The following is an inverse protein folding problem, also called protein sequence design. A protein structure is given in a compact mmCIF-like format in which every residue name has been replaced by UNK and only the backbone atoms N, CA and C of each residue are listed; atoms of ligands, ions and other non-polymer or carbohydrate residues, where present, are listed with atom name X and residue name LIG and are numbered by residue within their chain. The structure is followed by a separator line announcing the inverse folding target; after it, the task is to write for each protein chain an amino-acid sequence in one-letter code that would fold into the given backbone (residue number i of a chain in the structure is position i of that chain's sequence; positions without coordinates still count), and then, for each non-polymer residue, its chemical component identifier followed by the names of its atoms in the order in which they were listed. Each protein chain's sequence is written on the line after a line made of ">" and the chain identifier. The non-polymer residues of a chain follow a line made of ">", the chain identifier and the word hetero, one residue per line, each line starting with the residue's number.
data_IF_020862129991
#
_entry.id   IF_020862129991
#
_cell.length_a   1.000
_cell.length_b   1.000
_cell.length_c   1.000
_cell.angle_alpha   90.00
_cell.angle_beta   90.00
_cell.angle_gamma   90.00
#
_symmetry.space_group_name_H-M   'P 1'
#
loop_
_entity.id
_entity.type
_entity.pdbx_description
1 polymer ?
#
# COMPACT_ATOMS: atom_id res chain seq x y z
N UNK A 1 -9.24 0.60 -0.35
CA UNK A 1 -8.20 -0.11 -1.60
C UNK A 1 -8.86 -0.54 -2.51
N UNK A 2 -9.99 -0.36 -3.14
CA UNK A 2 -10.46 -0.86 -4.48
C UNK A 2 -10.18 -0.33 -5.70
N UNK A 3 -8.94 0.51 -5.59
CA UNK A 3 -8.61 1.04 -7.34
C UNK A 3 -7.60 0.57 -7.49
N UNK A 4 -7.04 -0.06 -8.32
CA UNK A 4 -6.30 -0.41 -9.09
C UNK A 4 -5.51 1.01 -9.32
N UNK A 5 -4.74 1.10 -9.65
CA UNK A 5 -3.46 1.92 -9.92
C UNK A 5 -3.46 2.77 -11.11
N UNK A 6 -4.79 3.80 -11.76
CA UNK A 6 -4.76 4.01 -12.94
C UNK A 6 -3.52 3.70 -13.81
N UNK A 7 -3.30 3.28 -15.11
CA UNK A 7 -2.68 3.02 -16.03
C UNK A 7 -1.78 3.84 -16.58
N UNK A 8 -1.26 4.41 -15.84
CA UNK A 8 -0.06 5.38 -16.06
C UNK A 8 1.39 4.72 -16.07
N UNK A 9 0.93 3.85 -17.33
CA UNK A 9 1.93 3.35 -18.31
C UNK A 9 3.51 4.15 -18.52
N UNK A 10 3.94 4.07 -17.54
CA UNK A 10 5.56 3.59 -18.20
C UNK A 10 5.95 3.31 -16.69
N UNK A 11 6.06 1.59 -17.06
CA UNK A 11 6.70 0.27 -16.31
C UNK A 11 7.11 0.48 -15.32
N UNK A 12 6.60 0.28 -14.08
CA UNK A 12 7.81 -0.34 -12.83
C UNK A 12 7.27 -1.70 -12.47
N UNK A 13 7.70 -2.56 -13.13
CA UNK A 13 6.88 -3.59 -13.20
C UNK A 13 6.79 -4.43 -11.32
N UNK A 14 8.09 -3.93 -11.32
CA UNK A 14 8.24 -4.40 -9.46
C UNK A 14 7.59 -4.11 -8.54
N UNK A 15 7.40 -2.54 -8.95
CA UNK A 15 6.69 -1.67 -7.51
C UNK A 15 5.11 -2.35 -7.94
N UNK A 16 4.30 -2.39 -9.08
CA UNK A 16 3.82 -2.62 -9.48
C UNK A 16 2.93 -4.33 -8.73
N UNK A 17 4.15 -5.32 -9.14
CA UNK A 17 3.80 -6.22 -8.35
C UNK A 17 3.47 -6.41 -7.35
N UNK A 18 4.36 -5.54 -6.36
CA UNK A 18 4.48 -5.56 -4.69
C UNK A 18 3.18 -4.78 -4.47
N UNK A 19 2.91 -3.81 -4.70
CA UNK A 19 1.42 -3.21 -4.75
C UNK A 19 0.43 -4.29 -4.64
N UNK A 20 0.06 -4.85 -6.06
CA UNK A 20 -1.17 -5.41 -6.23
C UNK A 20 -0.72 -6.68 -5.20
N UNK A 21 0.49 -7.19 -4.78
CA UNK A 21 0.38 -8.56 -3.35
C UNK A 21 0.02 -7.83 -2.07
N UNK A 22 0.02 -6.11 -2.13
CA UNK A 22 0.24 -5.77 -0.46
C UNK A 22 -1.93 -5.81 -0.70
N UNK A 23 -2.39 -5.36 -2.05
CA UNK A 23 -3.73 -5.78 -1.97
C UNK A 23 -4.21 -6.40 -1.42
N UNK A 24 -4.14 -7.23 -2.23
CA UNK A 24 -4.69 -8.83 -1.94
C UNK A 24 -4.23 -9.24 -0.27
N UNK A 25 -3.41 -9.23 -0.09
CA UNK A 25 -3.10 -9.30 1.94
C UNK A 25 -4.15 -8.16 2.57
N UNK A 26 -4.23 -6.84 2.00
CA UNK A 26 -5.51 -6.34 2.61
C UNK A 26 -6.61 -6.57 2.47
N UNK A 27 -6.93 -6.92 1.25
CA UNK A 27 -8.32 -7.97 0.95
C UNK A 27 -8.74 -8.80 1.96
N UNK A 28 -7.51 -9.79 2.00
CA UNK A 28 -7.40 -11.25 2.82
C UNK A 28 -7.92 -10.55 4.15
N UNK A 29 -7.44 -9.45 4.63
CA UNK A 29 -7.05 -9.67 6.15
C UNK A 29 -8.39 -8.91 6.38
N UNK A 30 -9.54 -7.97 5.60
CA UNK A 30 -10.62 -7.29 5.74
C UNK A 30 -11.73 -8.59 5.61
N UNK A 31 -11.23 -9.33 4.84
CA UNK A 31 -12.37 -10.61 4.48
C UNK A 31 -12.48 -11.21 5.72
N UNK A 32 -11.14 -11.46 6.21
CA UNK A 32 -11.34 -12.57 7.46
C UNK A 32 -11.21 -11.94 8.43
N UNK A 33 -11.54 -10.29 8.69
CA UNK A 33 -11.58 -9.90 9.87
C UNK A 33 -10.47 -9.13 10.91
N UNK A 34 -9.67 -9.87 10.02
CA UNK A 34 -8.12 -9.69 10.79
C UNK A 34 -7.37 -8.24 10.32
N UNK A 35 -8.10 -7.00 9.86
CA UNK A 35 -7.73 -6.40 9.76
C UNK A 35 -9.34 -5.07 10.16
N UNK A 36 -9.31 -4.47 11.17
CA UNK A 36 -10.64 -3.65 11.36
C UNK A 36 -10.83 -2.77 10.83
N UNK A 37 -11.82 -1.94 11.14
CA UNK A 37 -12.21 -0.52 10.25
C UNK A 37 -11.08 0.57 10.62
N UNK A 38 -10.39 1.28 11.85
CA UNK A 38 -9.63 1.45 12.43
C UNK A 38 -8.55 1.73 11.48
N UNK A 39 -7.89 0.16 11.49
CA UNK A 39 -6.36 -0.26 10.24
C UNK A 39 -6.45 0.14 8.93
N UNK A 40 -7.73 -0.21 8.72
CA UNK A 40 -8.40 0.18 7.10
C UNK A 40 -8.30 1.42 6.77
N UNK A 41 -8.45 2.73 7.77
CA UNK A 41 -8.12 3.71 7.57
C UNK A 41 -6.85 4.15 7.88
N UNK A 42 -6.14 3.69 8.72
CA UNK A 42 -4.55 3.88 8.67
C UNK A 42 -3.85 3.41 7.36
N UNK A 43 -4.31 2.62 6.48
CA UNK A 43 -4.10 1.59 5.53
C UNK A 43 -4.25 2.83 4.66
N UNK A 44 -5.34 3.16 4.37
CA UNK A 44 -5.63 3.90 3.34
C UNK A 44 -4.75 5.05 3.07
N UNK A 45 -4.68 5.66 4.50
CA UNK A 45 -4.05 7.18 4.25
C UNK A 45 -2.14 6.98 3.72
N UNK A 46 -2.05 6.18 4.19
CA UNK A 46 -0.33 5.25 3.93
C UNK A 46 -0.67 5.01 2.33
N UNK A 47 -1.41 4.21 1.41
CA UNK A 47 -1.96 4.12 -0.09
C UNK A 47 -2.14 5.56 -0.42
N UNK A 48 -2.94 6.09 -0.14
CA UNK A 48 -2.92 7.95 -0.54
C UNK A 48 -1.39 8.58 -0.51
N UNK A 49 -0.73 8.34 0.37
CA UNK A 49 0.93 8.84 0.62
C UNK A 49 1.63 7.95 -0.81
N UNK A 50 1.54 6.71 -1.01
CA UNK A 50 2.21 5.88 -1.64
C UNK A 50 1.62 6.70 -3.27
N UNK A 51 0.48 6.68 -3.30
CA UNK A 51 -0.01 7.57 -4.74
C UNK A 51 0.63 8.63 -5.17
N UNK A 52 0.28 9.60 -4.54
CA UNK A 52 1.20 10.67 -3.95
C UNK A 52 2.36 11.27 -4.69
N UNK A 53 3.31 9.57 -3.68
CA UNK A 53 4.70 9.79 -4.29
C UNK A 53 5.16 9.46 -5.29
N UNK A 54 4.45 8.17 -5.70
CA UNK A 54 4.35 7.92 -7.32
C UNK A 54 3.90 8.46 -8.30
N UNK A 55 2.71 9.58 -8.31
CA UNK A 55 2.63 10.36 -9.05
C UNK A 55 3.80 11.29 -9.61
N UNK A 56 4.18 12.03 -7.70
CA UNK A 56 5.43 13.01 -7.64
C UNK A 56 6.76 12.69 -8.84
N UNK A 57 6.77 11.49 -8.43
CA UNK A 57 7.69 10.63 -9.23
C UNK A 57 7.95 11.02 -10.86
N UNK A 58 6.85 10.65 -11.19
CA UNK A 58 6.29 10.94 -12.32
C UNK A 58 6.19 12.10 -13.35
N UNK A 59 6.33 13.22 -12.74
CA UNK A 59 6.12 14.67 -12.73
C UNK A 59 6.94 15.18 -13.69
N UNK A 60 8.18 14.90 -13.34
CA UNK A 60 9.43 15.46 -14.52
C UNK A 60 9.73 14.89 -15.54
N UNK A 61 9.90 13.96 -15.74
CA UNK A 61 10.50 13.10 -16.96
C UNK A 61 9.47 12.30 -17.74
N UNK A 62 8.60 11.66 -16.84
CA UNK A 62 7.57 10.30 -16.61
C UNK A 62 8.24 9.13 -16.08
N UNK A 63 9.76 9.09 -15.99
CA UNK A 63 10.35 7.85 -15.40
C UNK A 63 10.33 7.84 -13.89
N UNK A 64 11.03 6.89 -13.01
CA UNK A 64 11.33 6.97 -12.08
C UNK A 64 12.88 6.80 -11.66
N UNK A 65 12.97 7.78 -11.30
CA UNK A 65 15.18 7.53 -10.91
C UNK A 65 15.68 6.89 -9.79
N UNK A 66 16.55 6.77 -9.73
CA UNK A 66 17.11 5.66 -8.24
C UNK A 66 16.38 6.35 -7.06
N UNK A 67 16.69 7.75 -6.54
CA UNK A 67 16.44 8.20 -5.22
C UNK A 67 14.38 8.08 -5.08
N UNK A 68 13.79 8.16 -6.14
CA UNK A 68 12.50 8.09 -6.56
C UNK A 68 11.77 6.55 -6.13
N UNK A 69 12.67 5.62 -6.94
CA UNK A 69 12.41 4.29 -6.78
C UNK A 69 12.86 4.10 -5.28
N UNK A 70 13.92 4.06 -4.54
CA UNK A 70 14.34 4.02 -2.56
C UNK A 70 13.15 4.38 -2.22
N UNK A 71 12.54 5.81 -1.96
CA UNK A 71 11.82 5.90 -1.39
C UNK A 71 10.23 5.35 -1.85
N UNK A 72 9.79 5.01 -2.78
CA UNK A 72 8.71 4.25 -3.00
C UNK A 72 8.98 2.74 -2.43
N UNK A 73 10.02 1.77 -2.50
CA UNK A 73 10.07 1.14 -1.87
C UNK A 73 10.26 1.06 -0.59
N UNK A 74 10.34 2.26 0.17
CA UNK A 74 10.44 2.43 1.70
C UNK A 74 9.47 2.38 2.21
N UNK A 75 8.20 3.29 1.51
CA UNK A 75 6.73 3.48 1.45
C UNK A 75 6.05 1.71 1.78
N UNK A 76 6.45 1.16 0.41
CA UNK A 76 6.02 0.09 0.06
C UNK A 76 6.62 -1.14 1.46
N UNK A 77 7.66 -0.98 2.52
CA UNK A 77 8.03 -1.66 3.08
C UNK A 77 7.22 -1.23 4.55
N UNK A 78 6.99 -0.17 4.71
CA UNK A 78 6.44 0.41 5.83
C UNK A 78 4.57 -0.37 5.52
N UNK A 79 4.40 0.17 4.17
CA UNK A 79 2.99 -0.26 4.26
C UNK A 79 2.35 -2.27 4.25
N UNK A 80 3.68 -2.97 4.19
CA UNK A 80 3.79 -4.13 3.93
C UNK A 80 4.18 -4.54 5.57
N UNK A 81 4.73 -3.76 6.48
CA UNK A 81 4.81 -4.10 7.68
C UNK A 81 3.39 -3.72 8.76
N UNK A 82 3.07 -3.00 8.13
CA UNK A 82 1.38 -2.53 8.97
C UNK A 82 0.40 -3.39 8.37
N UNK A 83 0.22 -4.11 6.90
CA UNK A 83 -0.44 -5.20 6.40
C UNK A 83 -0.18 -6.21 7.71
N UNK A 84 1.12 -6.15 8.06
CA UNK A 84 1.49 -8.03 8.37
C UNK A 84 1.16 -7.38 9.92
N UNK A 85 1.62 -6.60 10.31
CA UNK A 85 0.84 -6.40 12.25
C UNK A 85 -0.72 -6.09 11.88
N UNK A 86 -1.26 -5.89 11.58
CA UNK A 86 -2.91 -5.37 11.25
C UNK A 86 -3.26 -7.01 11.29
N UNK A 87 -2.61 -7.98 10.41
CA UNK A 87 -3.21 -9.19 10.10
C UNK A 87 -3.03 -10.56 11.54
N UNK A 88 -1.99 -9.86 11.83
CA UNK A 88 -1.16 -11.01 13.33
C UNK A 88 -1.41 -10.23 14.87
N UNK A 89 -1.64 -8.96 14.67
CA UNK A 89 -1.91 -8.18 16.15
C UNK A 89 -3.78 -8.07 15.74
N UNK A 90 -4.28 -9.39 16.29
CA UNK A 90 -5.95 -9.47 16.42
C UNK A 90 -5.49 -8.81 18.20
N UNK A 91 -5.88 -7.61 18.08
CA UNK A 91 -6.51 -6.90 19.50
C UNK A 91 -7.74 -7.39 19.98
N UNK A 92 -7.90 -8.35 20.89
CA UNK A 92 -9.08 -8.65 21.32
C UNK A 92 -9.97 -7.82 21.32
N UNK A 93 -10.89 -8.25 19.95
CA UNK A 93 -12.39 -6.91 19.92
C UNK A 93 -12.68 -6.96 21.15
N UNK A 94 -13.00 -5.94 21.97
CA UNK A 94 -13.62 -5.64 23.16
C UNK A 94 -14.99 -5.98 22.92
N UNK A 95 -15.76 -6.83 23.69
CA UNK A 95 -16.87 -8.04 23.47
C UNK A 95 -17.74 -6.97 24.37
N UNK A 96 -18.62 -6.20 23.35
CA UNK A 96 -19.48 -5.47 23.53
C UNK A 96 -21.03 -5.90 24.09
#
# INVERSE_FOLDING_TARGET
>A
MAELLPEIQRNTPWIDARYSNQVRRYNQGVENGTIDATEQEKLKKADAGFKGQLYGAKTDDGLIDLQERIGLHKTLNRTSAMIFKFKHDTDPVPET
#
